data_IF_789232740589
#
_entry.id   IF_789232740589
#
_cell.length_a   1.000
_cell.length_b   1.000
_cell.length_c   1.000
_cell.angle_alpha   90.00
_cell.angle_beta   90.00
_cell.angle_gamma   90.00
#
_symmetry.space_group_name_H-M   'P 1'
#
loop_
_entity.id
_entity.type
_entity.pdbx_description
1 polymer ?
#
# COMPACT_ATOMS: atom_id res chain seq x y z
N UNK A 1 -7.41 2.88 -14.87
CA UNK A 1 -8.68 2.69 -14.60
C UNK A 1 -9.37 4.50 -14.74
N UNK A 2 -8.43 5.18 -13.84
CA UNK A 2 -8.90 6.65 -13.32
C UNK A 2 -8.85 7.39 -14.87
N UNK A 3 -8.05 7.03 -15.75
CA UNK A 3 -8.03 8.07 -16.76
C UNK A 3 -9.53 8.33 -17.37
N UNK A 4 -10.38 7.27 -17.24
CA UNK A 4 -11.95 8.35 -17.55
C UNK A 4 -12.51 8.32 -17.06
N UNK A 5 -12.13 8.67 -15.07
CA UNK A 5 -12.99 9.47 -14.24
C UNK A 5 -11.98 11.09 -14.47
N UNK A 6 -10.69 10.80 -15.36
CA UNK A 6 -10.03 12.61 -15.50
C UNK A 6 -10.29 13.12 -16.61
N UNK A 7 -10.71 12.36 -17.45
CA UNK A 7 -11.06 12.73 -18.75
C UNK A 7 -12.84 13.19 -18.64
N UNK A 8 -13.54 12.41 -18.01
CA UNK A 8 -14.76 13.53 -17.43
C UNK A 8 -14.60 14.50 -16.72
N UNK A 9 -13.98 14.16 -15.28
CA UNK A 9 -13.83 15.80 -14.70
C UNK A 9 -12.81 16.69 -15.11
N UNK A 10 -12.01 16.59 -16.24
CA UNK A 10 -11.62 17.83 -16.87
C UNK A 10 -12.41 18.29 -17.92
N UNK A 11 -13.22 17.76 -18.46
CA UNK A 11 -14.23 18.30 -19.47
C UNK A 11 -15.54 19.27 -17.91
N UNK A 12 -16.03 18.61 -17.19
CA UNK A 12 -16.49 19.11 -16.43
C UNK A 12 -16.14 20.32 -15.60
N UNK A 13 -14.69 20.43 -14.98
CA UNK A 13 -14.18 21.66 -15.03
C UNK A 13 -13.96 22.74 -15.49
N UNK A 14 -13.79 22.41 -16.69
CA UNK A 14 -13.75 23.08 -18.22
C UNK A 14 -15.06 24.18 -18.28
N UNK A 15 -16.29 23.31 -18.01
CA UNK A 15 -17.89 23.85 -18.55
C UNK A 15 -18.30 23.91 -17.87
N UNK A 16 -18.22 23.60 -16.46
CA UNK A 16 -19.47 24.23 -15.25
C UNK A 16 -19.07 24.90 -14.60
N UNK A 17 -20.64 25.24 -14.25
CA UNK A 17 -20.70 26.93 -13.28
C UNK A 17 -19.80 26.91 -12.05
N UNK A 18 -19.80 27.98 -11.60
CA UNK A 18 -18.35 28.15 -10.02
C UNK A 18 -18.76 27.11 -8.95
N UNK A 19 -20.34 27.11 -8.83
CA UNK A 19 -20.94 26.16 -8.20
C UNK A 19 -20.78 24.69 -7.96
N UNK A 20 -20.64 24.14 -9.29
CA UNK A 20 -20.57 22.72 -9.71
C UNK A 20 -19.33 22.08 -9.69
N UNK A 21 -18.55 23.31 -10.45
CA UNK A 21 -17.06 23.54 -9.77
C UNK A 21 -16.39 23.09 -8.80
N UNK A 22 -16.89 23.78 -7.42
CA UNK A 22 -16.60 23.61 -6.22
C UNK A 22 -16.87 22.56 -5.83
N UNK A 23 -18.36 21.44 -6.11
CA UNK A 23 -18.44 20.25 -5.77
C UNK A 23 -17.43 19.27 -6.57
N UNK A 24 -17.13 19.32 -7.78
CA UNK A 24 -16.60 18.75 -8.25
C UNK A 24 -14.72 18.60 -7.64
N UNK A 25 -14.41 19.36 -7.12
CA UNK A 25 -13.37 19.59 -6.50
C UNK A 25 -13.15 18.95 -5.18
N UNK A 26 -14.46 18.93 -4.45
CA UNK A 26 -14.69 18.32 -3.14
C UNK A 26 -14.58 16.74 -3.21
N UNK A 27 -15.38 15.95 -4.42
CA UNK A 27 -15.34 14.75 -5.01
C UNK A 27 -13.98 14.99 -5.25
N UNK A 28 -13.44 15.45 -6.06
CA UNK A 28 -12.03 14.97 -6.32
C UNK A 28 -11.19 14.59 -5.16
N UNK A 29 -11.16 15.51 -4.27
CA UNK A 29 -10.25 15.42 -3.06
C UNK A 29 -10.52 13.97 -2.47
N UNK A 30 -12.15 13.86 -2.39
CA UNK A 30 -12.38 12.47 -1.18
C UNK A 30 -11.82 11.39 -2.29
N UNK A 31 -11.90 11.27 -3.82
CA UNK A 31 -11.82 10.23 -4.43
C UNK A 31 -9.77 10.31 -3.91
N UNK A 32 -8.86 11.83 -4.03
CA UNK A 32 -7.64 11.33 -4.02
C UNK A 32 -7.58 10.97 -2.88
N UNK A 33 -8.36 11.24 -1.56
CA UNK A 33 -7.81 10.73 -0.24
C UNK A 33 -7.89 9.02 -0.22
N UNK A 34 -9.17 8.28 -0.85
CA UNK A 34 -9.13 7.02 -1.10
C UNK A 34 -8.18 6.49 -1.61
N UNK A 35 -7.66 7.23 -2.69
CA UNK A 35 -6.24 6.38 -3.92
C UNK A 35 -5.55 6.37 -3.24
N UNK A 36 -5.02 7.53 -2.53
CA UNK A 36 -4.01 7.50 -1.26
C UNK A 36 -3.49 6.44 -0.15
N UNK A 37 -4.95 6.35 0.52
CA UNK A 37 -5.25 4.97 1.58
C UNK A 37 -4.71 3.95 0.51
N UNK A 38 -5.29 3.77 -0.71
CA UNK A 38 -5.09 2.71 -1.48
C UNK A 38 -3.73 2.11 -1.41
N UNK A 39 -2.46 3.34 -1.98
CA UNK A 39 -1.30 2.94 -2.04
C UNK A 39 -1.02 2.81 -1.06
N UNK A 40 -1.10 3.12 0.72
CA UNK A 40 -0.92 2.89 1.44
C UNK A 40 -1.00 1.24 2.05
N UNK A 41 -1.98 0.64 1.70
CA UNK A 41 -2.51 -0.47 1.97
C UNK A 41 -1.52 -1.43 0.91
N UNK A 42 -1.53 -0.46 -0.17
CA UNK A 42 -0.89 -1.49 -1.09
C UNK A 42 1.09 -1.67 -0.55
N UNK A 43 1.38 -0.57 -0.31
CA UNK A 43 3.23 -0.57 0.61
C UNK A 43 2.98 -1.54 1.76
N UNK A 44 1.88 -1.42 2.37
CA UNK A 44 1.73 -2.34 3.40
C UNK A 44 2.03 -3.65 3.27
N UNK A 45 1.32 -4.06 1.95
CA UNK A 45 0.96 -5.27 1.25
C UNK A 45 2.51 -5.69 0.84
N UNK A 46 2.87 -4.84 0.51
CA UNK A 46 4.32 -5.08 -0.44
C UNK A 46 5.46 -5.35 0.90
N UNK A 47 5.26 -4.35 1.69
CA UNK A 47 6.33 -4.98 3.16
C UNK A 47 6.03 -6.11 3.40
N UNK A 48 4.88 -6.82 3.51
CA UNK A 48 4.53 -8.25 4.02
C UNK A 48 5.00 -8.96 3.04
N UNK A 49 5.20 -8.90 1.69
CA UNK A 49 5.46 -9.66 0.39
C UNK A 49 6.77 -9.86 0.85
N UNK A 50 7.13 -8.87 0.87
CA UNK A 50 9.00 -8.50 1.06
C UNK A 50 9.40 -9.88 2.17
N UNK A 51 9.29 -9.18 3.16
CA UNK A 51 9.36 -10.40 4.61
C UNK A 51 8.73 -12.10 4.50
N UNK A 52 7.70 -12.14 3.89
CA UNK A 52 7.53 -13.51 3.88
C UNK A 52 8.23 -14.27 2.36
N UNK A 53 8.93 -13.31 1.59
CA UNK A 53 10.14 -13.94 0.54
C UNK A 53 11.12 -14.15 1.09
N UNK A 54 11.98 -13.08 2.44
CA UNK A 54 12.73 -13.34 2.81
C UNK A 54 12.84 -14.36 3.61
N UNK A 55 11.80 -14.67 4.67
CA UNK A 55 11.40 -15.84 5.30
C UNK A 55 11.49 -17.40 4.81
N UNK A 56 10.99 -17.36 3.70
CA UNK A 56 10.85 -18.30 2.98
C UNK A 56 12.33 -18.87 2.06
N UNK A 57 13.34 -17.66 2.19
CA UNK A 57 14.31 -18.06 1.23
C UNK A 57 15.58 -18.45 2.14
N UNK A 58 15.30 -17.62 3.19
CA UNK A 58 16.11 -18.23 4.82
C UNK A 58 16.01 -19.66 4.77
N UNK A 59 14.74 -19.78 5.12
CA UNK A 59 13.78 -21.65 5.44
C UNK A 59 14.68 -22.79 4.14
N UNK A 60 14.57 -21.94 2.87
CA UNK A 60 15.68 -23.12 2.24
C UNK A 60 17.02 -23.19 2.09
N UNK A 61 17.41 -21.86 2.42
CA UNK A 61 19.30 -21.76 3.15
C UNK A 61 19.32 -23.22 3.92
N UNK A 62 18.47 -22.78 5.01
CA UNK A 62 18.74 -23.41 6.09
C UNK A 62 18.63 -25.50 5.80
N UNK A 63 17.46 -25.31 4.79
CA UNK A 63 17.26 -26.58 4.71
C UNK A 63 18.57 -27.22 3.48
N UNK A 64 19.53 -26.51 2.59
CA UNK A 64 20.26 -26.75 1.77
C UNK A 64 21.62 -26.74 3.05
N UNK A 65 21.96 -26.08 3.60
CA UNK A 65 23.10 -25.90 5.13
C UNK A 65 22.63 -27.63 5.65
N UNK A 66 21.67 -28.13 6.12
CA UNK A 66 21.52 -29.39 6.74
C UNK A 66 21.50 -30.26 6.02
N UNK A 67 21.21 -30.40 4.65
CA UNK A 67 21.63 -31.28 3.34
C UNK A 67 23.23 -31.19 3.33
N UNK A 68 24.09 -30.18 3.30
CA UNK A 68 25.08 -30.89 2.73
C UNK A 68 26.16 -31.15 3.96
N UNK A 69 25.24 -31.14 5.44
CA UNK A 69 25.93 -31.30 6.65
C UNK A 69 25.43 -33.13 6.72
N UNK A 70 24.31 -33.47 6.34
CA UNK A 70 23.91 -34.89 6.27
C UNK A 70 24.92 -35.46 5.18
N UNK A 71 24.66 -35.06 4.27
CA UNK A 71 25.63 -35.47 2.98
C UNK A 71 27.55 -35.54 4.01
N UNK A 72 27.98 -34.87 4.59
CA UNK A 72 29.22 -34.88 4.90
C UNK A 72 29.19 -35.94 5.89
N UNK A 73 28.54 -36.59 6.53
CA UNK A 73 28.40 -37.40 7.53
C UNK A 73 27.95 -38.97 7.14
N UNK A 74 27.60 -39.06 5.96
CA UNK A 74 26.92 -40.01 4.94
C UNK A 74 25.60 -40.34 5.53
N UNK A 75 24.80 -39.71 6.40
CA UNK A 75 23.00 -39.58 6.55
C UNK A 75 22.27 -39.21 5.26
N UNK A 76 22.21 -40.63 4.52
CA UNK A 76 21.62 -40.60 3.03
C UNK A 76 19.95 -40.60 3.21
N UNK A 77 19.67 -40.55 4.87
CA UNK A 77 18.37 -40.44 4.96
C UNK A 77 17.56 -39.07 5.24
N UNK A 78 18.46 -38.61 5.80
CA UNK A 78 18.38 -37.61 5.71
C UNK A 78 18.36 -36.45 4.69
N UNK A 79 19.35 -36.53 3.98
CA UNK A 79 19.63 -36.53 2.05
C UNK A 79 18.60 -36.36 1.92
N UNK A 80 18.18 -37.52 1.33
CA UNK A 80 17.16 -37.97 0.64
C UNK A 80 15.96 -37.17 1.51
N UNK A 81 15.23 -36.86 1.99
CA UNK A 81 14.35 -36.17 2.97
C UNK A 81 14.84 -34.34 2.34
N UNK A 82 15.93 -34.21 2.86
CA UNK A 82 15.83 -32.82 2.30
C UNK A 82 15.91 -32.04 0.93
N UNK A 83 16.33 -33.16 -0.07
CA UNK A 83 16.14 -33.60 -1.09
C UNK A 83 14.35 -32.99 -1.80
N UNK A 84 13.85 -32.98 -1.29
CA UNK A 84 12.38 -33.10 -1.66
C UNK A 84 11.73 -32.20 -0.79
N UNK A 85 12.49 -31.45 0.33
CA UNK A 85 12.28 -30.26 0.92
C UNK A 85 12.52 -29.17 0.32
N UNK A 86 13.55 -29.57 -0.21
CA UNK A 86 14.52 -28.24 -0.82
C UNK A 86 13.97 -27.78 -2.45
N UNK A 87 13.62 -29.32 -2.89
CA UNK A 87 12.47 -28.83 -4.30
C UNK A 87 11.08 -28.11 -3.90
N UNK A 88 10.87 -28.30 -2.85
CA UNK A 88 9.47 -27.84 -2.76
C UNK A 88 9.77 -26.28 -2.18
N UNK A 89 10.53 -26.28 -1.22
CA UNK A 89 11.05 -24.60 -0.82
C UNK A 89 11.08 -23.95 -1.96
N UNK A 90 12.13 -24.92 -2.78
CA UNK A 90 12.58 -23.60 -4.33
C UNK A 90 11.51 -23.13 -4.90
N UNK A 91 10.12 -24.15 -5.25
CA UNK A 91 9.16 -23.98 -5.80
C UNK A 91 8.32 -23.04 -4.90
N UNK A 92 8.52 -22.28 -3.90
CA UNK A 92 7.79 -21.84 -3.09
C UNK A 92 8.30 -20.02 -3.10
N UNK A 93 9.52 -20.46 -3.26
CA UNK A 93 10.58 -19.21 -3.13
C UNK A 93 10.31 -18.11 -4.46
N UNK A 94 10.23 -19.41 -5.57
CA UNK A 94 10.01 -18.50 -6.85
C UNK A 94 8.39 -17.94 -7.04
N UNK A 95 7.32 -18.86 -6.74
CA UNK A 95 6.10 -18.32 -6.33
C UNK A 95 6.44 -17.01 -5.80
N UNK A 96 6.50 -17.09 -4.64
CA UNK A 96 6.26 -15.67 -3.57
C UNK A 96 7.56 -14.62 -4.35
N UNK A 97 8.31 -14.64 -5.13
CA UNK A 97 9.11 -13.83 -5.71
C UNK A 97 8.39 -13.30 -6.95
N UNK A 98 7.76 -13.70 -7.41
CA UNK A 98 6.85 -13.53 -8.69
C UNK A 98 5.48 -12.66 -8.23
N UNK A 99 5.46 -13.17 -7.23
CA UNK A 99 4.01 -12.12 -6.30
C UNK A 99 4.69 -11.32 -5.85
N UNK A 100 5.77 -10.64 -5.01
CA UNK A 100 6.64 -9.81 -5.12
C UNK A 100 6.48 -8.82 -6.08
N UNK A 101 7.30 -9.46 -7.03
CA UNK A 101 7.85 -8.31 -8.20
C UNK A 101 6.43 -8.08 -8.87
N UNK A 102 5.26 -8.45 -8.90
CA UNK A 102 3.93 -8.34 -9.17
C UNK A 102 3.95 -7.01 -8.71
N UNK A 103 3.54 -7.30 -7.24
CA UNK A 103 3.16 -6.20 -6.29
C UNK A 103 3.72 -4.87 -6.04
N UNK A 104 4.79 -5.25 -6.57
CA UNK A 104 5.70 -3.76 -6.83
C UNK A 104 5.81 -3.08 -8.18
N UNK A 105 5.05 -3.69 -8.84
CA UNK A 105 5.14 -2.78 -10.04
C UNK A 105 3.43 -2.46 -10.14
N UNK A 106 2.19 -3.38 -9.54
CA UNK A 106 1.02 -2.53 -8.93
C UNK A 106 0.80 -1.00 -8.22
N UNK A 107 2.02 -1.72 -7.21
CA UNK A 107 2.54 -0.19 -6.65
C UNK A 107 3.32 0.97 -6.90
N UNK A 108 3.64 0.63 -8.10
CA UNK A 108 4.49 1.69 -8.98
C UNK A 108 3.57 2.33 -9.56
N UNK A 109 3.01 1.84 -10.02
CA UNK A 109 1.47 2.07 -11.20
C UNK A 109 0.39 3.20 -10.29
N UNK A 110 0.05 2.60 -8.98
CA UNK A 110 -0.84 3.20 -8.48
C UNK A 110 -0.27 4.91 -8.03
N UNK A 111 0.91 4.67 -7.64
CA UNK A 111 2.14 5.73 -6.80
C UNK A 111 2.15 6.71 -7.83
N UNK A 112 2.32 6.37 -9.24
CA UNK A 112 2.24 7.13 -10.47
C UNK A 112 0.81 7.73 -10.55
N UNK A 113 -0.34 7.52 -10.88
CA UNK A 113 -1.79 7.53 -10.83
C UNK A 113 -1.94 8.39 -9.86
N UNK A 114 -1.51 8.40 -8.64
CA UNK A 114 -1.80 9.10 -7.60
C UNK A 114 -1.36 10.43 -7.63
N UNK A 115 0.46 10.48 -7.83
CA UNK A 115 0.76 11.54 -8.63
C UNK A 115 0.66 12.56 -9.57
N UNK A 116 -0.26 11.71 -10.72
CA UNK A 116 -0.87 12.79 -11.35
C UNK A 116 -2.16 13.41 -11.39
N UNK A 117 -3.13 12.23 -10.45
CA UNK A 117 -4.28 13.00 -9.73
C UNK A 117 -3.98 14.00 -8.54
N UNK A 118 -2.87 14.20 -8.21
CA UNK A 118 -2.43 15.23 -6.88
C UNK A 118 -2.93 16.54 -8.35
N UNK A 119 -1.68 16.26 -9.02
CA UNK A 119 -1.07 17.50 -10.35
C UNK A 119 -2.49 17.49 -10.89
N UNK A 120 -3.33 17.07 -11.17
CA UNK A 120 -4.79 17.69 -11.69
C UNK A 120 -5.70 18.50 -10.52
N UNK A 121 -5.36 17.95 -9.37
CA UNK A 121 -6.27 18.49 -8.73
C UNK A 121 -5.17 20.22 -8.35
N UNK A 122 -4.23 19.73 -8.25
CA UNK A 122 -3.67 21.34 -7.78
C UNK A 122 -3.85 22.37 -9.24
N UNK A 123 -3.52 21.87 -10.50
CA UNK A 123 -3.91 22.56 -11.04
C UNK A 123 -5.57 22.88 -11.11
N UNK A 124 -6.33 22.63 -11.27
CA UNK A 124 -7.99 22.64 -11.05
C UNK A 124 -8.04 23.58 -9.76
N UNK A 125 -8.16 23.30 -8.76
CA UNK A 125 -7.59 24.54 -7.77
C UNK A 125 -7.26 25.91 -7.77
N UNK A 126 -5.78 26.29 -8.55
CA UNK A 126 -5.24 27.22 -9.24
C UNK A 126 -6.33 27.97 -9.91
N UNK A 127 -6.93 27.08 -10.77
CA UNK A 127 -7.68 27.11 -12.18
C UNK A 127 -8.76 28.41 -11.29
N UNK A 128 -9.50 27.69 -10.22
CA UNK A 128 -10.38 28.57 -9.65
C UNK A 128 -10.34 29.50 -8.57
N UNK A 129 -9.30 29.77 -8.79
CA UNK A 129 -8.56 31.23 -7.48
C UNK A 129 -8.49 32.10 -8.14
N UNK A 130 -8.45 32.40 -9.47
CA UNK A 130 -8.30 33.38 -10.25
C UNK A 130 -9.13 34.72 -10.06
N UNK A 131 -10.86 34.39 -9.63
CA UNK A 131 -11.76 35.28 -9.37
C UNK A 131 -12.02 36.19 -8.22
N UNK A 132 -11.00 36.63 -7.06
CA UNK A 132 -10.74 37.45 -6.06
C UNK A 132 -9.23 38.47 -6.35
N UNK A 133 -9.87 39.60 -5.11
CA UNK A 133 -8.71 41.25 -5.81
C UNK A 133 -7.10 40.29 -5.06
N UNK A 134 -6.42 40.55 -6.03
CA UNK A 134 -5.18 39.98 -5.80
C UNK A 134 -4.26 40.84 -4.66
N UNK A 135 -4.49 40.36 -3.34
CA UNK A 135 -3.45 40.48 -2.40
C UNK A 135 -1.90 39.65 -2.71
N UNK A 136 -1.07 40.32 -3.50
CA UNK A 136 0.76 39.75 -3.28
C UNK A 136 0.90 39.01 -3.24
N UNK A 137 0.65 37.40 -3.10
CA UNK A 137 1.50 36.64 -3.00
C UNK A 137 0.94 35.68 -4.14
N UNK A 138 2.10 34.78 -4.61
CA UNK A 138 2.25 33.54 -5.37
C UNK A 138 0.75 32.63 -5.47
N UNK A 139 -0.50 33.11 -6.35
CA UNK A 139 -1.46 32.53 -6.19
C UNK A 139 -1.92 31.00 -6.24
N UNK A 140 -0.27 30.01 -6.27
CA UNK A 140 0.05 28.99 -6.98
C UNK A 140 0.41 28.41 -5.67
N UNK A 141 1.41 29.23 -4.88
CA UNK A 141 1.74 28.45 -3.66
C UNK A 141 0.81 28.44 -2.51
N UNK A 142 -0.37 29.86 -2.72
CA UNK A 142 -1.41 29.58 -1.59
C UNK A 142 -1.92 28.77 -1.63
N UNK A 143 -2.91 27.92 -2.74
CA UNK A 143 -3.06 26.70 -3.31
C UNK A 143 -2.37 25.79 -2.73
N UNK A 144 -1.30 25.50 -3.46
CA UNK A 144 -1.02 24.29 -2.99
C UNK A 144 -0.45 24.53 -1.37
N UNK A 145 -0.29 25.18 -0.34
CA UNK A 145 -0.15 25.09 0.84
C UNK A 145 -1.28 24.74 1.70
N UNK A 146 -2.29 25.06 0.92
CA UNK A 146 -3.95 25.39 1.71
C UNK A 146 -4.40 23.22 1.17
N UNK A 147 -3.74 23.06 -0.34
CA UNK A 147 -4.17 21.34 -0.50
C UNK A 147 -2.90 20.86 0.27
N UNK A 148 -1.96 20.92 0.76
CA UNK A 148 -1.16 20.32 1.60
C UNK A 148 -1.34 19.85 2.64
N UNK A 149 -2.43 21.47 3.30
CA UNK A 149 -3.06 21.42 4.71
C UNK A 149 -4.13 20.58 4.71
N UNK A 150 -4.86 20.69 3.53
CA UNK A 150 -6.09 19.96 3.29
C UNK A 150 -5.84 18.26 3.42
N UNK A 151 -5.10 17.81 2.82
CA UNK A 151 -4.96 16.51 2.74
C UNK A 151 -4.12 15.92 3.70
N UNK A 152 -3.08 16.87 4.14
CA UNK A 152 -2.01 16.25 5.55
C UNK A 152 -2.68 15.64 6.78
N UNK A 153 -3.75 16.31 7.00
CA UNK A 153 -4.46 16.66 8.13
C UNK A 153 -5.33 15.24 8.59
N UNK A 154 -5.94 15.05 8.03
CA UNK A 154 -6.92 13.57 7.80
C UNK A 154 -6.05 12.45 7.59
N UNK A 155 -5.23 12.30 6.69
CA UNK A 155 -4.79 11.42 6.17
C UNK A 155 -4.18 10.61 7.75
N UNK A 156 -3.05 11.57 8.22
CA UNK A 156 -2.49 10.77 9.05
C UNK A 156 -3.30 10.53 10.62
N UNK A 157 -4.58 10.89 10.58
CA UNK A 157 -5.03 11.04 11.93
C UNK A 157 -5.70 9.68 11.79
N UNK A 158 -6.42 9.44 10.63
CA UNK A 158 -7.15 8.30 10.19
C UNK A 158 -6.48 7.38 10.41
N UNK A 159 -5.23 7.19 9.33
CA UNK A 159 -4.37 6.07 9.35
C UNK A 159 -4.15 5.69 10.80
N UNK A 160 -3.87 6.89 11.87
CA UNK A 160 -3.50 5.90 13.15
C UNK A 160 -4.48 5.62 14.14
N UNK A 161 -6.05 5.80 13.78
CA UNK A 161 -7.17 4.85 13.99
C UNK A 161 -7.22 3.65 13.94
N UNK A 162 -6.88 3.36 12.18
CA UNK A 162 -7.10 2.20 11.67
C UNK A 162 -6.11 1.40 12.14
N UNK A 163 -4.68 1.75 12.25
CA UNK A 163 -3.96 0.76 12.70
C UNK A 163 -4.07 0.16 14.54
N UNK A 164 -4.56 1.38 15.56
CA UNK A 164 -4.99 1.04 16.48
C UNK A 164 -6.41 -0.14 16.59
N UNK A 165 -7.21 0.22 15.70
CA UNK A 165 -8.37 -0.73 15.59
C UNK A 165 -7.57 -2.32 14.77
N UNK A 166 -6.87 -2.20 13.96
CA UNK A 166 -5.89 -3.70 13.49
C UNK A 166 -5.47 -4.18 14.96
N UNK A 167 -4.50 -3.43 15.83
CA UNK A 167 -3.59 -3.87 16.59
C UNK A 167 -4.62 -4.46 17.78
N UNK A 168 -5.67 -3.31 18.05
CA UNK A 168 -6.90 -4.39 18.68
C UNK A 168 -7.49 -5.42 18.61
N UNK A 169 -7.81 -5.64 17.37
CA UNK A 169 -8.39 -6.98 17.03
C UNK A 169 -7.49 -8.34 17.14
N UNK A 170 -6.18 -7.91 16.66
CA UNK A 170 -4.91 -8.91 17.05
C UNK A 170 -4.47 -9.34 18.14
N UNK A 171 -4.79 -8.31 19.35
CA UNK A 171 -4.57 -8.39 21.01
C UNK A 171 -5.86 -9.25 20.93
N UNK A 172 -6.92 -8.98 20.21
CA UNK A 172 -8.30 -9.69 20.91
C UNK A 172 -8.05 -11.14 20.56
N UNK A 173 -7.74 -11.48 19.53
CA UNK A 173 -7.24 -12.74 18.52
C UNK A 173 -6.42 -13.37 19.89
N UNK A 174 -5.58 -13.12 20.02
CA UNK A 174 -4.15 -13.47 20.62
C UNK A 174 -4.92 -13.81 22.04
N UNK A 175 -5.64 -13.11 22.89
CA UNK A 175 -6.58 -12.93 24.15
C UNK A 175 -7.20 -14.11 24.08
N UNK A 176 -7.90 -14.32 22.91
CA UNK A 176 -9.08 -15.68 22.90
C UNK A 176 -8.44 -17.12 22.12
N UNK A 177 -7.11 -16.67 21.52
CA UNK A 177 -5.79 -17.83 21.68
C UNK A 177 -5.86 -18.25 22.82
N UNK A 178 -5.42 -17.90 23.70
CA UNK A 178 -4.64 -18.13 25.07
C UNK A 178 -5.61 -18.62 25.64
N UNK A 179 -6.84 -18.29 25.84
CA UNK A 179 -7.54 -18.67 26.62
C UNK A 179 -8.09 -20.29 26.26
N UNK A 180 -8.34 -20.47 24.64
CA UNK A 180 -8.88 -21.58 24.33
C UNK A 180 -7.15 -22.66 24.32
N UNK A 181 -6.28 -22.36 23.91
CA UNK A 181 -5.05 -23.16 24.95
C UNK A 181 -5.10 -23.49 26.33
N UNK A 182 -5.00 -22.53 27.24
CA UNK A 182 -5.85 -22.89 28.50
C UNK A 182 -6.61 -23.93 29.22
N UNK A 183 -7.90 -23.95 27.78
CA UNK A 183 -8.96 -24.73 28.40
C UNK A 183 -8.51 -26.32 27.61
N UNK A 184 -7.69 -26.35 26.60
CA UNK A 184 -7.37 -27.78 25.95
C UNK A 184 -6.61 -28.19 26.80
N UNK A 185 -5.66 -27.86 27.86
CA UNK A 185 -4.89 -28.34 28.67
C UNK A 185 -2.89 -27.93 28.25
N UNK A 186 -3.02 -27.20 27.03
CA UNK A 186 -1.60 -27.12 26.67
C UNK A 186 -0.89 -25.58 26.55
#
# INVERSE_FOLDING_TARGET
>A
MFEQLRASLRNLLDNASPADRRAALTDLKQALVHARMGVDDLRTGVAKARERTAAAQEELETIRRRKRLAEQIGDAETVAVADRFEKLQAERVDVLTRKQDAQERELALAEHEVAEMSADFRRAVAGVGSGGPVGGGDPERAAAAEVDALLGDDDASDRERRAATRAQRDADADARLAELKRRMGK
#
